data_IF_667495876282
#
_entry.id   IF_667495876282
#
_cell.length_a   1.000
_cell.length_b   1.000
_cell.length_c   1.000
_cell.angle_alpha   90.00
_cell.angle_beta   90.00
_cell.angle_gamma   90.00
#
_symmetry.space_group_name_H-M   'P 1'
#
loop_
_entity.id
_entity.type
_entity.pdbx_description
1 polymer ?
#
# COMPACT_ATOMS: atom_id res chain seq x y z
N UNK A 1 2.55 13.05 8.09
CA UNK A 1 1.28 12.44 7.16
C UNK A 1 0.96 11.38 7.23
N UNK A 2 -0.07 10.75 7.57
CA UNK A 2 -0.97 9.26 7.20
C UNK A 2 -1.11 9.52 5.83
N UNK A 3 -0.87 8.39 5.02
CA UNK A 3 -1.40 8.70 3.49
C UNK A 3 -2.86 8.49 3.90
N UNK A 4 -3.55 8.88 3.29
CA UNK A 4 -5.14 8.91 3.50
C UNK A 4 -5.51 7.26 2.46
N UNK A 5 -6.41 6.23 3.62
CA UNK A 5 -6.94 5.22 2.87
C UNK A 5 -7.66 5.97 1.40
N UNK A 6 -6.81 4.89 0.76
CA UNK A 6 -7.33 5.19 -0.80
C UNK A 6 -8.40 4.18 -0.84
N UNK A 7 -9.44 4.89 -1.14
CA UNK A 7 -10.66 4.10 -1.34
C UNK A 7 -11.12 3.30 -2.79
N UNK A 8 -12.13 2.36 -2.71
CA UNK A 8 -11.88 1.12 -3.37
C UNK A 8 -12.14 1.71 -4.85
N UNK A 9 -13.42 2.96 -4.66
CA UNK A 9 -13.86 3.19 -6.00
C UNK A 9 -12.55 3.81 -6.45
N UNK A 10 -11.88 5.13 -6.37
CA UNK A 10 -10.67 5.19 -6.79
C UNK A 10 -9.71 4.60 -7.20
N UNK A 11 -9.74 3.29 -6.65
CA UNK A 11 -8.66 2.02 -7.00
C UNK A 11 -9.31 1.41 -8.23
N UNK A 12 -10.35 1.18 -8.59
CA UNK A 12 -11.21 0.50 -9.75
C UNK A 12 -11.00 1.78 -10.90
N UNK A 13 -11.10 3.01 -10.85
CA UNK A 13 -10.84 3.83 -11.96
C UNK A 13 -9.36 4.12 -12.78
N UNK A 14 -8.99 3.42 -11.66
CA UNK A 14 -7.03 3.43 -12.08
C UNK A 14 -7.13 2.73 -12.89
N UNK A 15 -6.08 2.99 -13.82
CA UNK A 15 -5.56 1.80 -15.02
C UNK A 15 -4.80 0.97 -14.42
N UNK A 16 -4.43 -0.17 -14.54
CA UNK A 16 -4.10 -1.49 -14.40
C UNK A 16 -2.61 -1.01 -14.00
N UNK A 17 -1.65 -0.36 -15.14
CA UNK A 17 -0.40 0.40 -14.71
C UNK A 17 -0.07 0.92 -13.73
N UNK A 18 -0.95 1.86 -13.50
CA UNK A 18 -0.83 2.72 -12.33
C UNK A 18 -1.10 1.80 -11.02
N UNK A 19 -2.01 0.95 -10.83
CA UNK A 19 -2.32 -0.31 -9.81
C UNK A 19 -0.72 -0.45 -9.58
N UNK A 20 0.29 -1.09 -10.90
CA UNK A 20 1.47 -2.19 -10.26
C UNK A 20 2.61 -0.99 -9.95
N UNK A 21 2.53 0.32 -10.57
CA UNK A 21 3.12 1.16 -9.78
C UNK A 21 2.97 1.66 -8.39
N UNK A 22 1.67 1.48 -8.15
CA UNK A 22 1.34 1.74 -6.65
C UNK A 22 1.95 1.05 -5.76
N UNK A 23 1.54 -0.58 -6.25
CA UNK A 23 1.95 -1.54 -5.62
C UNK A 23 3.85 -1.66 -4.90
N UNK A 24 4.56 -0.82 -6.14
CA UNK A 24 5.70 -1.27 -5.87
C UNK A 24 6.31 -0.32 -5.35
N UNK A 25 5.75 1.02 -5.24
CA UNK A 25 5.78 2.34 -4.06
C UNK A 25 5.43 1.20 -2.87
N UNK A 26 4.20 0.90 -2.29
CA UNK A 26 3.65 0.51 -0.85
C UNK A 26 4.92 -0.51 -0.37
N UNK A 27 5.20 -1.51 -1.58
CA UNK A 27 6.45 -2.28 -1.02
C UNK A 27 7.26 -1.71 -0.39
N UNK A 28 7.80 -0.84 -0.93
CA UNK A 28 9.21 -0.01 -0.93
C UNK A 28 9.10 0.70 0.52
N UNK A 29 7.96 1.47 0.87
CA UNK A 29 7.24 1.79 2.02
C UNK A 29 7.50 1.04 3.07
N UNK A 30 6.83 -0.01 2.84
CA UNK A 30 6.95 -1.19 3.72
C UNK A 30 8.23 -1.45 4.35
N UNK A 31 8.91 -1.51 3.72
CA UNK A 31 10.41 -2.03 3.89
C UNK A 31 11.19 -1.16 4.30
N UNK A 32 11.04 0.12 4.29
CA UNK A 32 11.44 1.31 4.50
C UNK A 32 11.04 1.46 6.68
N UNK A 33 9.35 1.59 6.18
CA UNK A 33 8.93 1.62 7.50
C UNK A 33 9.55 0.41 8.69
N UNK A 34 10.03 -0.70 7.84
CA UNK A 34 10.45 -1.96 8.62
C UNK A 34 12.21 -1.85 9.32
N UNK A 35 12.57 -0.75 8.48
CA UNK A 35 14.10 -0.66 8.88
C UNK A 35 13.75 0.29 9.73
N UNK A 36 13.29 1.35 9.58
CA UNK A 36 12.80 2.73 10.62
C UNK A 36 12.31 1.96 12.27
N UNK A 37 11.36 1.24 12.30
CA UNK A 37 10.89 0.35 13.05
C UNK A 37 11.75 -0.38 13.72
N UNK A 38 12.71 -1.31 13.32
CA UNK A 38 14.06 -2.18 14.14
C UNK A 38 15.11 -0.77 14.55
N UNK A 39 15.41 0.07 13.74
CA UNK A 39 16.21 1.44 14.64
C UNK A 39 15.43 1.93 15.20
N UNK A 40 14.08 2.15 15.60
CA UNK A 40 13.73 2.33 16.87
C UNK A 40 13.04 3.94 16.39
N UNK A 41 14.01 4.72 14.82
CA UNK A 41 13.37 5.69 15.15
C UNK A 41 11.80 6.11 14.81
N UNK A 42 11.21 5.10 14.28
CA UNK A 42 9.92 5.04 14.25
C UNK A 42 9.17 4.46 15.31
N UNK A 43 8.23 4.53 15.79
CA UNK A 43 7.10 3.92 17.21
C UNK A 43 6.14 3.47 16.28
N UNK A 44 5.44 4.08 15.39
CA UNK A 44 4.11 3.82 14.54
C UNK A 44 3.96 2.25 14.03
N UNK A 45 3.69 1.60 14.76
CA UNK A 45 3.55 -0.23 14.87
C UNK A 45 2.40 -0.31 13.55
N UNK A 46 1.31 0.31 14.02
CA UNK A 46 0.00 0.54 13.20
C UNK A 46 0.23 0.40 11.83
N UNK A 47 0.87 1.48 11.26
CA UNK A 47 1.51 2.07 9.71
C UNK A 47 1.78 0.37 8.81
N UNK A 48 2.66 -0.24 9.70
CA UNK A 48 2.68 -1.55 9.17
C UNK A 48 1.22 -2.27 8.84
N UNK A 49 0.10 -2.62 9.67
CA UNK A 49 -0.99 -2.93 9.93
C UNK A 49 -1.57 -2.30 8.02
N UNK A 50 -1.73 -1.09 7.98
CA UNK A 50 -2.29 -0.41 7.56
C UNK A 50 -1.78 -0.35 5.93
N UNK A 51 -0.13 -0.61 5.59
CA UNK A 51 0.42 -0.46 4.39
C UNK A 51 0.14 -2.26 3.91
N UNK A 52 0.41 -3.02 4.59
CA UNK A 52 -0.68 -4.65 4.45
C UNK A 52 -1.79 -4.26 3.38
N UNK A 53 -2.74 -3.97 4.49
CA UNK A 53 -4.03 -3.99 3.79
C UNK A 53 -4.16 -3.16 2.64
N UNK A 54 -3.71 -2.24 2.47
CA UNK A 54 -3.91 -1.13 1.14
C UNK A 54 -2.92 -2.09 0.26
N UNK A 55 -1.90 -2.86 0.31
CA UNK A 55 -1.33 -3.57 -0.61
C UNK A 55 -2.23 -5.05 -1.22
N UNK A 56 -3.21 -5.16 0.04
CA UNK A 56 -4.09 -5.93 -0.23
C UNK A 56 -5.39 -6.16 -1.33
N UNK A 57 -5.62 -5.16 -0.81
CA UNK A 57 -7.10 -4.29 -1.95
C UNK A 57 -6.37 -4.19 -2.86
N UNK A 58 -5.01 -3.05 -3.55
CA UNK A 58 -4.85 -2.99 -4.77
C UNK A 58 -4.73 -4.64 -5.23
N UNK A 59 -4.10 -5.23 -5.03
CA UNK A 59 -3.80 -6.68 -5.78
C UNK A 59 -5.21 -7.05 -5.54
N UNK A 60 -6.39 -7.09 -5.34
CA UNK A 60 -7.43 -7.87 -5.39
C UNK A 60 -8.58 -6.91 -6.58
N UNK A 61 -8.00 -5.66 -6.55
CA UNK A 61 -8.79 -4.87 -7.49
C UNK A 61 -8.16 -5.11 -9.08
N UNK A 62 -6.53 -5.40 -8.65
CA UNK A 62 -5.56 -5.59 -9.86
C UNK A 62 -6.09 -7.19 -10.60
N UNK A 63 -6.80 -7.75 -9.59
CA UNK A 63 -7.03 -8.92 -10.27
C UNK A 63 -8.51 -9.54 -10.86
N UNK A 64 -9.45 -8.46 -10.05
CA UNK A 64 -10.69 -8.35 -10.45
C UNK A 64 -10.58 -7.93 -12.14
N UNK A 65 -9.78 -6.58 -12.30
CA UNK A 65 -10.05 -6.13 -13.53
C UNK A 65 -9.03 -7.07 -14.44
N UNK A 66 -8.56 -8.04 -14.49
CA UNK A 66 -7.65 -8.60 -15.51
C UNK A 66 -8.82 -10.11 -15.35
N UNK A 67 -10.12 -10.36 -15.08
CA UNK A 67 -11.29 -11.36 -15.10
C UNK A 67 -11.84 -10.55 -16.11
#
# INVERSE_FOLDING_TARGET
MAEPRVDTKTLRATPAADLVARVDALRRQRWEHRLKLADGTVRQTHLLRLLRRQLARILTIQREQQR
#
